data_IF_176765059438
#
_entry.id   IF_176765059438
#
_cell.length_a   1.000
_cell.length_b   1.000
_cell.length_c   1.000
_cell.angle_alpha   90.00
_cell.angle_beta   90.00
_cell.angle_gamma   90.00
#
_symmetry.space_group_name_H-M   'P 1'
#
loop_
_entity.id
_entity.type
_entity.pdbx_description
1 polymer ?
#
# COMPACT_ATOMS: atom_id res chain seq x y z
N UNK A 1 45.12 -64.10 10.63
CA UNK A 1 44.11 -62.69 11.41
C UNK A 1 44.54 -61.49 10.81
N UNK A 2 43.37 -60.85 9.94
CA UNK A 2 44.01 -59.79 8.76
C UNK A 2 43.10 -59.69 7.88
N UNK A 3 42.07 -60.08 8.10
CA UNK A 3 41.08 -59.03 6.60
C UNK A 3 39.46 -58.20 7.20
N UNK A 4 40.04 -56.92 8.10
CA UNK A 4 38.72 -56.54 8.58
C UNK A 4 38.69 -54.83 8.40
N UNK A 5 40.06 -54.26 7.56
CA UNK A 5 40.42 -53.16 7.69
C UNK A 5 39.70 -52.14 6.40
N UNK A 6 39.55 -53.25 5.49
CA UNK A 6 39.35 -52.15 3.98
C UNK A 6 37.65 -52.13 3.89
N UNK A 7 36.86 -52.27 4.67
CA UNK A 7 35.10 -52.12 4.02
C UNK A 7 34.43 -50.68 4.49
N UNK A 8 35.27 -50.73 5.54
CA UNK A 8 35.03 -48.99 6.14
C UNK A 8 35.30 -47.92 5.64
N UNK A 9 36.60 -47.86 5.14
CA UNK A 9 36.75 -46.87 3.92
C UNK A 9 35.90 -46.34 3.36
N UNK A 10 35.18 -47.37 2.08
CA UNK A 10 34.74 -47.31 1.19
C UNK A 10 33.32 -46.59 1.09
N UNK A 11 32.69 -46.38 2.50
CA UNK A 11 31.18 -45.89 2.29
C UNK A 11 31.37 -44.71 3.38
N UNK A 12 32.44 -43.99 3.26
CA UNK A 12 32.18 -42.43 4.30
C UNK A 12 32.65 -41.54 2.41
N UNK A 13 33.17 -42.29 1.89
CA UNK A 13 33.39 -41.57 0.40
C UNK A 13 32.51 -41.52 -0.62
N UNK A 14 31.05 -41.96 -0.38
CA UNK A 14 29.88 -42.00 -1.29
C UNK A 14 29.03 -41.27 -0.75
N UNK A 15 28.88 -40.62 0.78
CA UNK A 15 28.17 -39.76 0.91
C UNK A 15 28.26 -38.16 0.73
N UNK A 16 29.79 -37.82 0.24
CA UNK A 16 29.97 -36.20 0.35
C UNK A 16 29.70 -35.65 -1.05
N UNK A 17 28.83 -36.40 -1.94
CA UNK A 17 28.94 -35.73 -3.43
C UNK A 17 27.02 -35.16 -3.52
N UNK A 18 26.29 -35.21 -3.10
CA UNK A 18 25.00 -34.59 -3.16
C UNK A 18 24.37 -33.21 -2.63
N UNK A 19 25.37 -32.50 -2.34
CA UNK A 19 24.88 -30.87 -2.12
C UNK A 19 25.31 -29.93 -3.04
N UNK A 20 24.29 -30.70 -4.49
CA UNK A 20 24.10 -29.27 -5.38
C UNK A 20 23.69 -28.15 -4.94
N UNK A 21 23.97 -27.06 -4.96
CA UNK A 21 23.92 -25.61 -5.03
C UNK A 21 22.60 -25.10 -5.56
N UNK A 22 21.52 -25.80 -4.60
CA UNK A 22 20.18 -24.73 -5.04
C UNK A 22 20.78 -23.39 -5.26
N UNK A 23 21.03 -23.12 -6.67
CA UNK A 23 20.80 -21.79 -7.02
C UNK A 23 19.63 -21.64 -7.04
N UNK A 24 19.18 -20.24 -5.78
CA UNK A 24 17.66 -20.16 -5.55
C UNK A 24 17.64 -18.93 -6.74
N UNK A 25 16.79 -19.28 -8.00
CA UNK A 25 16.85 -18.40 -8.70
C UNK A 25 16.34 -17.00 -7.83
N UNK A 26 17.10 -16.16 -8.20
CA UNK A 26 16.99 -14.49 -8.01
C UNK A 26 16.32 -13.95 -8.74
N UNK A 27 14.60 -13.72 -8.29
CA UNK A 27 13.50 -13.31 -9.31
C UNK A 27 13.99 -11.47 -9.39
N UNK A 28 14.21 -11.63 -10.78
CA UNK A 28 14.49 -10.30 -10.80
C UNK A 28 13.15 -9.16 -10.30
N UNK A 29 13.38 -8.09 -10.32
CA UNK A 29 12.66 -6.83 -9.37
C UNK A 29 12.81 -5.63 -9.97
N UNK A 30 11.38 -5.35 -9.98
CA UNK A 30 11.77 -3.80 -10.62
C UNK A 30 10.52 -2.69 -9.98
N UNK A 31 11.71 -2.02 -8.64
CA UNK A 31 10.93 -1.17 -7.81
C UNK A 31 10.47 0.22 -8.46
N UNK A 32 9.59 0.71 -8.22
CA UNK A 32 8.84 2.12 -8.99
C UNK A 32 7.98 1.97 -7.44
N UNK A 33 8.25 3.98 -6.86
CA UNK A 33 7.15 4.50 -6.06
C UNK A 33 6.18 5.16 -7.08
N UNK A 34 4.91 5.25 -6.65
CA UNK A 34 3.95 6.22 -7.22
C UNK A 34 3.04 6.72 -6.18
N UNK A 35 2.80 7.77 -6.18
CA UNK A 35 1.59 8.42 -5.25
C UNK A 35 0.41 7.81 -5.55
N UNK A 36 0.18 7.23 -4.69
CA UNK A 36 -2.21 6.84 -4.71
C UNK A 36 -2.62 8.22 -4.36
N UNK A 37 -2.42 8.41 -3.46
CA UNK A 37 -3.15 9.68 -3.27
C UNK A 37 -2.15 10.90 -2.80
N UNK A 38 -1.95 12.18 -3.43
CA UNK A 38 -1.24 13.45 -2.24
C UNK A 38 -2.32 14.31 -1.69
N UNK A 39 -3.89 14.09 -1.72
CA UNK A 39 -4.48 14.79 -1.12
C UNK A 39 -4.69 16.40 -1.41
N UNK A 40 -3.98 16.76 -2.98
CA UNK A 40 -3.62 18.49 -3.19
C UNK A 40 -5.07 18.91 -3.78
N UNK A 41 -5.52 18.08 -4.44
CA UNK A 41 -6.88 18.64 -5.75
C UNK A 41 -7.56 17.35 -5.28
N UNK A 42 -8.41 17.23 -4.68
CA UNK A 42 -9.54 16.18 -4.10
C UNK A 42 -10.74 16.93 -5.49
N UNK A 43 -10.64 18.30 -5.92
CA UNK A 43 -11.49 18.17 -7.06
C UNK A 43 -11.34 17.52 -8.37
N UNK A 44 -10.33 17.25 -8.64
CA UNK A 44 -9.46 16.34 -9.80
C UNK A 44 -9.21 15.22 -9.67
N UNK A 45 -9.65 14.08 -8.31
CA UNK A 45 -9.68 13.53 -8.01
C UNK A 45 -10.74 12.13 -8.51
N UNK A 46 -10.45 11.12 -8.93
CA UNK A 46 -11.56 10.20 -9.13
C UNK A 46 -12.58 9.90 -8.09
N UNK A 47 -12.13 9.79 -6.85
CA UNK A 47 -12.63 9.24 -5.83
C UNK A 47 -13.09 10.91 -4.61
N UNK A 48 -13.53 10.71 -4.02
CA UNK A 48 -13.56 11.36 -2.63
C UNK A 48 -13.78 10.88 -1.28
N UNK A 49 -13.19 11.43 -0.23
CA UNK A 49 -13.40 10.47 0.71
C UNK A 49 -14.07 10.41 1.51
N UNK A 50 -14.88 9.86 2.91
CA UNK A 50 -15.69 9.79 3.88
C UNK A 50 -15.34 8.99 4.86
N UNK A 51 -15.59 9.08 6.14
CA UNK A 51 -14.78 8.84 7.16
C UNK A 51 -16.99 7.83 7.68
N UNK A 52 -16.78 7.16 8.27
CA UNK A 52 -17.35 5.90 9.10
C UNK A 52 -17.16 5.77 10.43
N UNK A 53 -17.73 6.16 11.44
CA UNK A 53 -17.13 5.72 12.46
C UNK A 53 -17.84 4.41 13.08
N UNK A 54 -17.16 3.18 14.37
CA UNK A 54 -18.60 2.78 14.98
C UNK A 54 -19.61 2.76 15.86
N UNK A 55 -20.50 1.81 16.15
CA UNK A 55 -21.61 2.72 16.74
C UNK A 55 -21.73 3.31 18.27
N UNK A 56 -20.43 3.54 18.86
CA UNK A 56 -20.13 4.50 19.97
C UNK A 56 -19.47 5.56 19.39
N UNK A 57 -19.65 6.07 18.00
CA UNK A 57 -18.89 7.56 17.56
C UNK A 57 -20.04 8.53 17.83
N UNK A 58 -19.65 9.71 18.47
CA UNK A 58 -20.63 10.40 19.06
C UNK A 58 -21.17 10.78 18.23
N UNK A 59 -22.12 11.45 18.47
CA UNK A 59 -23.20 12.15 17.45
C UNK A 59 -22.70 13.69 16.38
N UNK A 60 -22.50 13.42 15.01
CA UNK A 60 -22.02 14.21 14.60
C UNK A 60 -20.24 14.23 14.40
N UNK A 61 -19.95 13.20 14.90
CA UNK A 61 -18.66 12.49 14.37
C UNK A 61 -18.47 11.29 13.63
N UNK A 62 -17.65 10.84 12.50
CA UNK A 62 -16.42 11.53 12.25
C UNK A 62 -16.55 12.94 11.65
N UNK A 63 -15.51 13.54 11.75
CA UNK A 63 -15.57 14.80 10.90
C UNK A 63 -14.31 14.99 9.79
N UNK A 64 -14.39 15.42 8.44
CA UNK A 64 -13.47 14.65 7.69
C UNK A 64 -13.20 16.06 6.60
N UNK A 65 -12.13 16.52 6.42
CA UNK A 65 -11.88 18.05 6.15
C UNK A 65 -10.42 18.08 5.54
N UNK A 66 -10.42 18.82 4.31
CA UNK A 66 -9.26 18.95 3.32
C UNK A 66 -8.53 20.82 4.39
N UNK A 67 -7.27 20.67 4.61
CA UNK A 67 -6.58 21.67 4.97
C UNK A 67 -5.49 22.03 4.40
N UNK A 68 -5.23 23.48 4.14
CA UNK A 68 -4.12 23.34 3.62
C UNK A 68 -3.00 23.80 3.97
N UNK A 69 -1.95 22.66 3.37
CA UNK A 69 -0.40 22.76 4.11
C UNK A 69 0.32 21.82 3.70
N UNK A 70 1.54 21.41 4.47
CA UNK A 70 2.12 20.16 4.12
C UNK A 70 2.97 19.82 4.73
N UNK A 71 3.45 18.40 5.34
CA UNK A 71 4.67 18.21 5.83
C UNK A 71 6.03 18.68 6.26
N UNK A 72 6.31 19.21 7.20
CA UNK A 72 8.10 20.01 6.43
C UNK A 72 9.05 19.13 6.32
N UNK A 73 9.24 18.50 6.23
CA UNK A 73 9.82 16.95 5.44
C UNK A 73 9.80 17.17 4.09
N UNK A 74 8.46 17.26 3.15
CA UNK A 74 8.16 17.27 2.02
C UNK A 74 8.56 18.89 2.06
N UNK A 75 7.92 20.13 2.19
CA UNK A 75 8.39 21.28 2.01
C UNK A 75 9.92 21.89 1.35
N UNK A 76 11.15 21.01 2.23
CA UNK A 76 12.17 21.06 1.97
C UNK A 76 12.74 20.48 0.67
N UNK A 77 11.66 19.68 0.02
CA UNK A 77 11.91 18.82 -0.72
C UNK A 77 11.37 19.44 -2.43
N UNK A 78 10.47 20.57 -2.07
CA UNK A 78 9.75 21.27 -2.70
C UNK A 78 10.59 22.39 -3.45
N UNK A 79 10.66 22.82 -4.50
CA UNK A 79 11.51 23.93 -4.86
C UNK A 79 10.65 25.37 -5.35
N UNK A 80 9.14 25.17 -5.52
CA UNK A 80 8.11 26.51 -5.26
C UNK A 80 7.33 26.45 -4.46
N UNK A 81 6.64 27.74 -4.49
CA UNK A 81 6.37 27.89 -3.05
C UNK A 81 4.94 27.72 -2.90
N UNK A 82 4.48 27.69 -1.63
CA UNK A 82 3.54 26.98 -0.57
C UNK A 82 2.20 26.85 -1.39
N UNK A 83 1.99 27.25 -2.34
CA UNK A 83 0.66 27.41 -2.55
C UNK A 83 -0.26 25.75 -3.22
N UNK A 84 -1.37 25.33 -3.13
CA UNK A 84 -2.05 24.47 -3.85
C UNK A 84 -2.06 23.03 -2.96
N UNK A 85 -1.22 23.09 -1.76
CA UNK A 85 -1.24 21.78 -0.96
C UNK A 85 -2.12 21.77 -0.08
N UNK A 86 -2.19 20.50 0.04
CA UNK A 86 -3.35 20.12 1.16
C UNK A 86 -3.32 18.90 1.60
N UNK A 87 -3.57 18.82 2.96
CA UNK A 87 -3.77 17.09 3.25
C UNK A 87 -5.12 16.87 3.82
N UNK A 88 -5.23 15.63 4.18
CA UNK A 88 -6.91 14.72 4.91
C UNK A 88 -7.03 15.17 6.31
N UNK A 89 -7.73 15.40 6.98
CA UNK A 89 -8.09 15.81 8.34
C UNK A 89 -9.32 15.31 8.91
N UNK A 90 -9.24 14.51 9.99
CA UNK A 90 -9.93 13.56 10.48
C UNK A 90 -10.15 14.22 12.05
N UNK A 91 -11.20 14.72 12.85
CA UNK A 91 -11.74 14.63 13.89
C UNK A 91 -12.32 13.15 14.08
N UNK A 92 -12.27 12.37 15.46
CA UNK A 92 -13.68 11.46 15.71
C UNK A 92 -13.65 11.71 17.21
N UNK A 93 -14.52 11.36 17.84
CA UNK A 93 -15.08 11.42 19.28
C UNK A 93 -15.97 9.93 19.83
N UNK A 94 -15.54 9.23 20.83
CA UNK A 94 -16.57 8.11 21.01
C UNK A 94 -17.03 8.22 22.52
N UNK A 95 -18.53 8.44 22.25
CA UNK A 95 -19.31 8.12 23.89
C UNK A 95 -18.70 7.33 25.00
N UNK A 96 -17.98 6.33 24.78
CA UNK A 96 -17.62 5.22 25.49
C UNK A 96 -16.16 4.59 25.91
N UNK A 97 -14.96 4.31 26.18
CA UNK A 97 -14.17 3.85 26.12
C UNK A 97 -14.13 1.93 25.76
N UNK A 98 -13.26 1.49 24.82
CA UNK A 98 -13.67 0.53 24.28
C UNK A 98 -12.62 0.32 23.29
N UNK A 99 -13.24 -1.07 22.70
CA UNK A 99 -12.75 -1.51 21.09
C UNK A 99 -13.76 -0.17 19.93
N UNK A 100 -13.16 0.77 19.74
CA UNK A 100 -14.10 1.32 18.55
C UNK A 100 -13.01 1.68 17.72
N UNK A 101 -13.28 1.89 16.49
CA UNK A 101 -12.72 2.31 15.12
C UNK A 101 -13.72 3.03 14.64
N UNK A 102 -12.98 3.56 13.82
CA UNK A 102 -13.30 4.46 12.35
C UNK A 102 -12.44 4.24 11.36
N UNK A 103 -13.32 4.15 9.77
CA UNK A 103 -12.53 4.10 8.55
C UNK A 103 -12.83 5.27 7.72
N UNK A 104 -11.56 5.23 7.14
CA UNK A 104 -11.70 6.26 6.23
C UNK A 104 -11.85 5.72 4.61
N UNK A 105 -12.65 6.23 4.07
CA UNK A 105 -13.01 4.96 2.98
C UNK A 105 -12.89 6.37 1.44
N UNK A 106 -12.59 5.31 0.56
CA UNK A 106 -12.83 6.43 -0.77
C UNK A 106 -14.05 5.47 -1.04
N UNK A 107 -14.74 7.00 -1.97
CA UNK A 107 -16.02 6.80 -2.85
C UNK A 107 -16.01 7.29 -3.75
N UNK A 108 -16.93 6.79 -4.38
CA UNK A 108 -16.71 7.13 -6.21
C UNK A 108 -17.76 8.55 -6.29
N UNK A 109 -17.00 9.39 -6.49
CA UNK A 109 -17.45 11.30 -7.12
C UNK A 109 -18.26 10.90 -7.95
N UNK A 110 -19.44 11.90 -7.84
CA UNK A 110 -20.60 12.32 -8.85
C UNK A 110 -21.95 11.40 -8.84
N UNK A 111 -21.77 10.71 -7.72
CA UNK A 111 -23.08 9.66 -7.31
C UNK A 111 -24.46 10.26 -6.64
N UNK A 112 -24.69 11.87 -6.55
CA UNK A 112 -25.26 12.67 -5.97
C UNK A 112 -25.18 12.30 -4.28
N UNK A 113 -26.38 12.06 -3.74
CA UNK A 113 -27.08 11.99 -2.52
C UNK A 113 -26.76 10.44 -2.13
N UNK A 114 -26.03 9.80 -3.30
CA UNK A 114 -25.57 7.99 -2.84
C UNK A 114 -24.38 8.12 -2.67
N UNK A 115 -24.60 7.44 -1.62
CA UNK A 115 -22.69 6.76 -1.09
C UNK A 115 -22.37 6.11 -1.63
N UNK A 116 -21.58 5.45 -3.16
CA UNK A 116 -21.37 4.00 -3.42
C UNK A 116 -19.62 3.96 -3.27
N UNK A 117 -19.10 2.82 -2.25
CA UNK A 117 -17.56 2.43 -2.00
C UNK A 117 -17.22 2.65 -3.16
N UNK A 118 -16.10 3.11 -3.25
CA UNK A 118 -14.69 2.94 -4.20
C UNK A 118 -13.51 2.33 -3.72
N UNK A 119 -12.93 1.32 -4.23
CA UNK A 119 -11.78 0.54 -4.08
C UNK A 119 -10.95 1.46 -5.12
N UNK A 120 -9.46 1.74 -4.77
CA UNK A 120 -8.49 1.79 -5.24
C UNK A 120 -7.79 1.16 -6.03
N UNK A 121 -7.57 0.61 -7.42
CA UNK A 121 -6.59 0.09 -7.64
C UNK A 121 -5.26 -0.26 -7.67
N UNK A 122 -4.53 -0.87 -7.17
CA UNK A 122 -3.26 -0.59 -6.70
C UNK A 122 -2.37 -1.18 -8.73
N UNK A 123 -1.48 -0.03 -8.74
CA UNK A 123 -1.03 -0.90 -9.81
C UNK A 123 0.49 -1.67 -9.47
N UNK A 124 0.60 -2.49 -10.47
CA UNK A 124 1.58 -4.00 -10.31
C UNK A 124 1.45 -4.78 -8.88
N UNK A 125 2.47 -5.36 -8.45
CA UNK A 125 3.06 -5.86 -7.04
C UNK A 125 3.35 -5.08 -5.98
N UNK A 126 2.77 -4.84 -5.17
CA UNK A 126 2.92 -3.74 -3.70
C UNK A 126 3.58 -4.54 -2.80
N UNK A 127 4.37 -3.80 -2.64
CA UNK A 127 5.66 -4.66 -1.60
C UNK A 127 5.77 -3.52 -0.42
N UNK A 128 4.97 -2.45 -0.64
CA UNK A 128 5.09 -1.44 0.71
C UNK A 128 3.98 -0.35 0.31
N UNK A 129 3.59 0.01 1.69
CA UNK A 129 2.54 1.36 1.11
C UNK A 129 2.79 2.62 2.21
N UNK A 130 3.40 3.53 2.34
CA UNK A 130 4.00 4.77 3.17
C UNK A 130 2.96 5.59 3.12
N UNK A 131 2.82 6.86 4.33
CA UNK A 131 2.00 7.77 4.10
C UNK A 131 2.60 8.51 5.22
N UNK A 132 2.47 10.25 4.80
CA UNK A 132 2.71 10.99 6.16
C UNK A 132 1.41 10.93 6.83
N UNK A 133 1.65 10.83 8.43
CA UNK A 133 0.78 10.72 9.30
C UNK A 133 1.00 11.10 10.37
N UNK A 134 0.10 12.53 10.75
CA UNK A 134 0.14 13.50 11.75
C UNK A 134 -0.75 13.19 13.10
N UNK A 135 0.26 12.52 14.08
CA UNK A 135 -0.74 12.22 15.26
C UNK A 135 -0.92 13.31 16.35
N UNK A 136 -1.80 12.60 16.98
CA UNK A 136 -2.45 13.40 18.59
C UNK A 136 -1.78 12.48 19.66
N UNK A 137 -1.02 11.77 19.15
CA UNK A 137 -0.39 10.98 20.54
C UNK A 137 -1.47 10.71 21.91
N UNK A 138 -2.30 9.68 20.61
CA UNK A 138 -3.38 8.50 21.34
C UNK A 138 -2.50 6.87 20.61
N UNK A 139 -2.78 6.42 21.97
CA UNK A 139 -2.68 4.78 21.03
C UNK A 139 -3.26 4.04 20.70
N UNK A 140 -4.10 4.92 19.79
CA UNK A 140 -4.61 3.93 18.43
C UNK A 140 -3.69 3.41 17.47
N UNK A 141 -4.25 2.50 16.80
CA UNK A 141 -4.03 1.40 16.30
C UNK A 141 -4.40 1.90 14.39
N UNK A 142 -3.23 1.99 13.58
CA UNK A 142 -3.65 2.38 11.99
C UNK A 142 -3.53 1.31 11.72
N UNK A 143 -4.95 0.88 10.65
CA UNK A 143 -4.40 0.02 9.69
C UNK A 143 -4.78 0.14 8.06
N UNK A 144 -4.40 -0.21 7.53
CA UNK A 144 -4.59 -0.31 6.01
C UNK A 144 -5.70 -1.40 5.58
N UNK A 145 -7.10 -1.59 4.71
CA UNK A 145 -7.54 -2.42 4.31
C UNK A 145 -7.33 -2.71 2.86
N UNK A 146 -7.39 -3.35 2.66
CA UNK A 146 -6.59 -3.97 1.27
C UNK A 146 -7.64 -5.24 0.69
N UNK A 147 -8.30 -5.36 -0.38
CA UNK A 147 -8.50 -6.59 -1.00
C UNK A 147 -7.50 -6.89 -2.16
N UNK A 148 -7.72 -8.84 -1.72
CA UNK A 148 -6.74 -9.64 -2.79
C UNK A 148 -7.71 -9.61 -3.66
N UNK A 149 -7.06 -10.20 -4.64
CA UNK A 149 -7.59 -10.75 -5.74
C UNK A 149 -8.24 -11.99 -5.95
N UNK A 150 -8.90 -12.48 -4.55
CA UNK A 150 -9.73 -13.28 -4.44
C UNK A 150 -11.33 -12.58 -3.72
N UNK A 151 -11.14 -11.59 -3.69
CA UNK A 151 -12.44 -10.87 -3.18
C UNK A 151 -12.08 -10.61 -1.64
N UNK A 152 -11.32 -11.15 -1.06
CA UNK A 152 -10.94 -11.10 0.53
C UNK A 152 -10.63 -9.37 0.86
N UNK A 153 -11.24 -9.37 2.01
CA UNK A 153 -10.54 -7.66 2.33
C UNK A 153 -9.31 -8.20 3.79
N UNK A 154 -8.31 -7.61 3.74
CA UNK A 154 -7.18 -7.74 5.19
C UNK A 154 -7.24 -6.94 5.39
N UNK A 155 -6.90 -6.75 6.90
CA UNK A 155 -6.19 -5.54 7.26
C UNK A 155 -4.94 -5.83 7.58
N UNK A 156 -4.16 -4.86 7.46
CA UNK A 156 -2.64 -4.44 7.35
C UNK A 156 -2.35 -4.17 8.64
N UNK A 157 -1.82 -4.30 9.78
CA UNK A 157 -1.66 -3.09 10.77
C UNK A 157 0.05 -2.17 10.32
N UNK A 158 -0.34 -0.56 10.19
CA UNK A 158 0.98 -0.10 10.41
C UNK A 158 1.77 0.58 11.19
N UNK A 159 0.87 0.53 12.54
CA UNK A 159 1.34 0.85 13.90
C UNK A 159 0.73 1.67 14.65
N UNK A 160 1.41 1.70 15.58
CA UNK A 160 0.47 3.13 16.92
C UNK A 160 1.01 4.15 16.35
N UNK A 161 -0.16 5.03 16.43
CA UNK A 161 -0.09 6.75 15.80
C UNK A 161 0.04 7.68 17.41
N UNK A 162 0.79 6.84 17.81
CA UNK A 162 1.60 7.21 19.69
C UNK A 162 2.43 8.56 19.46
N UNK A 163 2.13 9.48 18.61
CA UNK A 163 3.15 10.46 18.52
C UNK A 163 2.44 11.85 18.41
N UNK A 164 3.31 12.71 18.49
CA UNK A 164 2.67 13.83 18.12
C UNK A 164 3.18 14.94 16.84
N UNK A 165 2.96 15.36 15.89
CA UNK A 165 3.28 15.92 15.11
C UNK A 165 3.52 14.79 13.22
N UNK A 166 4.00 15.24 12.46
CA UNK A 166 4.52 14.63 11.60
C UNK A 166 4.99 13.33 11.61
N UNK A 167 4.63 12.61 11.18
CA UNK A 167 5.45 10.82 10.82
C UNK A 167 5.40 10.26 9.44
N UNK A 168 6.31 10.05 8.77
CA UNK A 168 6.33 8.70 7.49
C UNK A 168 6.28 7.39 8.13
N UNK A 169 4.99 7.36 8.16
CA UNK A 169 4.37 5.56 8.45
C UNK A 169 4.77 4.76 7.34
N UNK A 170 4.64 3.58 7.06
CA UNK A 170 5.10 2.19 6.42
C UNK A 170 4.67 1.26 6.63
N UNK A 171 4.27 0.24 5.72
CA UNK A 171 4.10 -1.31 6.41
C UNK A 171 4.21 -1.57 4.50
N UNK A 172 4.94 -2.95 4.90
CA UNK A 172 4.90 -3.97 4.07
C UNK A 172 3.92 -5.02 3.43
N UNK A 173 3.31 -5.36 2.71
CA UNK A 173 2.37 -5.95 2.44
C UNK A 173 2.51 -7.60 2.32
N UNK A 174 2.39 -8.32 3.33
CA UNK A 174 2.27 -9.44 3.49
C UNK A 174 2.01 -10.76 2.33
N UNK A 175 3.39 -11.28 2.36
CA UNK A 175 3.55 -12.09 1.06
C UNK A 175 2.30 -13.47 0.93
N UNK A 176 1.75 -13.52 1.98
CA UNK A 176 0.66 -14.72 2.04
C UNK A 176 -0.93 -13.52 1.55
N UNK A 177 -1.11 -12.32 1.18
CA UNK A 177 -2.16 -12.07 0.58
C UNK A 177 -2.35 -11.85 -0.71
N UNK A 178 -2.98 -12.52 -1.63
CA UNK A 178 -2.87 -12.58 -2.94
C UNK A 178 -3.17 -11.83 -3.89
N UNK A 179 -2.00 -11.00 -4.70
CA UNK A 179 -2.38 -9.47 -5.28
C UNK A 179 -2.67 -9.88 -6.78
N UNK A 180 -2.19 -11.16 -7.44
CA UNK A 180 -3.05 -11.73 -8.68
C UNK A 180 -2.90 -13.08 -8.47
N UNK A 181 -3.77 -13.27 -9.86
CA UNK A 181 -4.21 -14.59 -9.99
C UNK A 181 -4.08 -14.64 -11.35
N UNK A 182 -3.08 -16.06 -11.75
CA UNK A 182 -3.20 -16.46 -13.35
C UNK A 182 -4.21 -16.94 -13.44
N UNK A 183 -5.60 -17.43 -12.69
CA UNK A 183 -6.49 -18.75 -13.11
C UNK A 183 -7.63 -17.20 -13.04
N UNK A 184 -7.41 -16.11 -12.98
CA UNK A 184 -9.12 -15.46 -13.15
C UNK A 184 -8.70 -14.38 -14.42
N UNK A 185 -10.06 -14.77 -15.30
CA UNK A 185 -9.77 -14.06 -16.38
C UNK A 185 -10.45 -12.65 -15.93
N UNK A 186 -9.36 -11.68 -16.46
CA UNK A 186 -9.12 -10.28 -16.38
C UNK A 186 -8.32 -10.27 -15.26
N UNK A 187 -7.89 -8.82 -14.76
CA UNK A 187 -7.13 -8.39 -14.23
C UNK A 187 -7.28 -7.87 -13.12
N UNK A 188 -7.80 -8.79 -12.00
CA UNK A 188 -8.03 -8.57 -10.69
C UNK A 188 -6.83 -8.47 -10.00
N UNK A 189 -6.59 -7.42 -9.51
CA UNK A 189 -5.31 -6.83 -8.49
C UNK A 189 -5.68 -6.01 -7.57
N UNK A 190 -4.82 -6.25 -6.23
CA UNK A 190 -5.07 -6.02 -4.90
C UNK A 190 -5.81 -4.58 -5.30
N UNK A 191 -6.98 -4.25 -4.21
CA UNK A 191 -7.36 -2.89 -4.03
C UNK A 191 -7.50 -1.82 -2.64
N UNK A 192 -6.77 -0.88 -2.64
CA UNK A 192 -7.24 -0.06 -1.18
C UNK A 192 -8.62 -0.13 -1.06
N UNK A 193 -8.80 -0.46 0.45
CA UNK A 193 -10.76 -0.44 0.48
C UNK A 193 -10.19 0.97 1.57
N UNK A 194 -9.30 0.89 2.79
CA UNK A 194 -10.04 2.14 3.52
C UNK A 194 -8.84 2.31 4.66
N UNK A 195 -8.32 3.14 5.19
CA UNK A 195 -7.80 3.74 6.70
C UNK A 195 -8.52 3.08 7.46
N UNK A 196 -8.19 2.45 8.06
CA UNK A 196 -8.83 2.14 10.12
C UNK A 196 -7.75 2.82 10.87
N UNK A 197 -8.61 2.95 12.04
CA UNK A 197 -8.42 3.61 13.58
C UNK A 197 -9.18 2.97 14.16
N UNK A 198 -8.30 1.68 15.13
CA UNK A 198 -8.78 1.11 16.13
C UNK A 198 -8.25 1.81 17.50
N UNK A 199 -9.29 2.03 18.56
CA UNK A 199 -8.90 2.50 19.74
C UNK A 199 -8.51 1.00 20.83
N UNK A 200 -7.55 1.53 21.83
CA UNK A 200 -7.49 0.49 22.86
C UNK A 200 -8.03 0.65 23.66
N UNK A 201 -9.25 -0.08 24.47
CA UNK A 201 -9.72 -0.51 25.40
C UNK A 201 -9.77 0.63 26.82
N UNK A 202 -8.29 0.65 26.80
CA UNK A 202 -8.14 1.85 28.03
C UNK A 202 -7.39 3.29 27.57
N UNK A 203 -7.76 3.41 26.15
CA UNK A 203 -6.92 4.57 25.84
C UNK A 203 -8.34 5.62 26.02
N UNK A 204 -8.22 6.98 25.59
CA UNK A 204 -8.67 8.11 26.12
C UNK A 204 -9.69 8.27 24.60
N UNK A 205 -10.78 9.04 24.58
CA UNK A 205 -11.73 8.65 23.75
C UNK A 205 -12.27 10.08 23.15
N UNK A 206 -11.83 11.18 23.63
CA UNK A 206 -11.84 12.48 23.46
C UNK A 206 -11.82 13.12 22.18
N UNK A 207 -11.55 14.28 21.96
CA UNK A 207 -11.26 14.51 20.51
C UNK A 207 -9.96 14.30 20.19
N UNK A 208 -9.87 13.12 19.67
CA UNK A 208 -8.88 12.84 18.99
C UNK A 208 -8.79 13.26 17.17
N UNK A 209 -7.20 13.78 16.70
CA UNK A 209 -7.00 14.11 15.27
C UNK A 209 -5.84 13.87 14.85
N UNK A 210 -6.22 13.25 13.71
CA UNK A 210 -5.48 12.63 12.76
C UNK A 210 -4.98 12.94 11.20
N UNK A 211 -4.47 13.27 10.55
CA UNK A 211 -4.06 13.91 9.32
C UNK A 211 -2.77 13.50 8.61
N UNK A 212 -3.34 13.04 7.47
CA UNK A 212 -2.53 11.82 6.00
C UNK A 212 -2.31 13.03 5.08
N UNK A 213 -1.04 12.68 4.43
CA UNK A 213 -0.51 13.42 3.43
C UNK A 213 0.23 12.08 2.72
N UNK A 214 -0.09 12.29 1.11
CA UNK A 214 1.10 11.33 0.15
C UNK A 214 0.82 10.51 0.96
N UNK A 215 -0.15 9.43 0.27
CA UNK A 215 -0.32 8.11 0.22
C UNK A 215 0.68 7.08 -1.04
N UNK A 216 1.65 6.62 -0.92
CA UNK A 216 2.26 5.92 -2.00
C UNK A 216 2.57 4.65 -1.77
N UNK A 217 2.60 3.86 -2.75
CA UNK A 217 2.84 2.18 -3.21
C UNK A 217 4.20 2.49 -3.80
N UNK A 218 5.03 1.55 -3.06
CA UNK A 218 6.17 1.26 -3.81
C UNK A 218 5.37 -0.37 -4.26
N UNK A 219 6.02 -0.90 -5.43
CA UNK A 219 5.19 -1.55 -6.36
C UNK A 219 6.12 -2.24 -7.08
N UNK A 220 6.50 -3.37 -7.42
CA UNK A 220 7.40 -4.06 -8.20
C UNK A 220 6.50 -4.40 -9.83
N UNK A 221 7.40 -3.49 -10.57
CA UNK A 221 6.61 -3.59 -12.38
C UNK A 221 7.33 -4.62 -12.87
N UNK A 222 7.95 -5.48 -12.24
CA UNK A 222 8.46 -6.42 -12.69
C UNK A 222 7.31 -7.92 -13.54
N UNK A 223 7.31 -7.92 -14.70
CA UNK A 223 6.32 -9.07 -15.15
C UNK A 223 7.02 -9.83 -15.36
N UNK A 224 7.13 -11.13 -14.88
CA UNK A 224 7.76 -12.46 -15.19
C UNK A 224 7.22 -12.91 -16.50
N UNK A 225 6.04 -12.80 -17.45
CA UNK A 225 5.87 -12.37 -18.75
C UNK A 225 6.50 -11.68 -19.42
N UNK A 226 7.27 -12.14 -20.63
CA UNK A 226 8.04 -11.65 -21.81
C UNK A 226 7.34 -10.32 -22.00
N UNK A 227 8.07 -8.89 -21.10
CA UNK A 227 7.32 -7.85 -21.56
C UNK A 227 8.21 -7.34 -23.09
N UNK A 228 7.14 -6.91 -23.59
CA UNK A 228 7.56 -6.25 -25.15
C UNK A 228 7.60 -7.62 -26.32
N UNK A 229 6.53 -8.50 -26.20
CA UNK A 229 6.65 -9.06 -27.35
C UNK A 229 6.36 -8.77 -28.24
N UNK A 230 5.21 -7.81 -27.99
CA UNK A 230 5.06 -6.97 -29.44
C UNK A 230 5.96 -6.57 -29.78
N UNK A 231 7.20 -6.29 -29.19
CA UNK A 231 8.58 -5.65 -30.47
C UNK A 231 8.93 -6.95 -31.13
N UNK A 232 8.86 -7.99 -31.04
CA UNK A 232 9.17 -9.51 -31.78
C UNK A 232 8.26 -9.11 -33.10
N UNK A 233 9.36 -8.70 -34.30
CA UNK A 233 8.54 -8.23 -35.51
C UNK A 233 8.49 -6.97 -35.90
N UNK A 234 8.68 -6.11 -34.97
CA UNK A 234 9.35 -4.83 -35.66
C UNK A 234 10.21 -4.52 -36.58
N UNK A 235 9.46 -3.72 -37.64
CA UNK A 235 9.96 -3.49 -39.05
C UNK A 235 11.11 -2.33 -38.31
N UNK A 236 12.84 -2.32 -38.44
CA UNK A 236 13.19 -1.11 -38.57
C UNK A 236 13.35 -0.87 -40.33
N UNK A 237 12.53 -0.30 -40.60
CA UNK A 237 12.72 0.38 -41.83
C UNK A 237 13.48 1.89 -41.54
N UNK A 238 14.32 1.64 -42.23
CA UNK A 238 15.42 3.39 -42.57
C UNK A 238 14.07 3.90 -43.36
N UNK A 239 13.25 4.71 -42.96
CA UNK A 239 12.85 5.89 -44.29
C UNK A 239 14.00 7.12 -44.43
N UNK A 240 15.03 6.15 -45.73
CA UNK A 240 15.86 7.23 -45.80
C UNK A 240 15.62 7.44 -47.60
N UNK A 241 14.30 7.27 -48.28
CA UNK A 241 14.23 7.66 -49.20
C UNK A 241 12.65 8.54 -48.96
N UNK A 242 12.70 9.68 -49.10
CA UNK A 242 11.90 11.03 -49.16
C UNK A 242 12.88 11.99 -49.43
N UNK A 243 13.82 12.73 -50.45
CA UNK A 243 14.25 13.32 -50.65
C UNK A 243 14.83 13.28 -52.19
N UNK A 244 14.58 12.73 -53.39
CA UNK A 244 14.67 13.17 -54.60
C UNK A 244 14.17 13.04 -55.84
N UNK A 245 12.80 13.91 -56.14
CA UNK A 245 12.61 14.73 -57.32
C UNK A 245 12.31 16.08 -56.91
#
# INVERSE_FOLDING_TARGET
MKQGGLIIAGLVLLFSLCVLPVAAQTRSVNYETYIVDNFDDPDASEWTWIAAGSKFATKGYPILKYFDGMPNAIRVMQTNADTGYKFLGMEVKFDRKGDNWVDIVPTKKGTGDKVEPYEIPFKGRIARLDMWVWGANYAYELEVLVRDCNGRVHSVPVGLVKHEGWRNMSVTIPTNIQQASPYLSGIQQMSFVAFRLRTRPTERVDAFYIFFDQFKALTDTYLPSYDGFELVGAEFTDNQNQGAQ
#
